data_IF_935459270690
#
_entry.id   IF_935459270690
#
_cell.length_a   1.000
_cell.length_b   1.000
_cell.length_c   1.000
_cell.angle_alpha   90.00
_cell.angle_beta   90.00
_cell.angle_gamma   90.00
#
_symmetry.space_group_name_H-M   'P 1'
#
loop_
_entity.id
_entity.type
_entity.pdbx_description
1 polymer ?
#
# COMPACT_ATOMS: atom_id res chain seq x y z
N UNK A 1 25.89 -44.49 -32.81
CA UNK A 1 25.49 -43.09 -33.06
C UNK A 1 25.94 -42.75 -31.94
N UNK A 2 27.20 -41.69 -32.17
CA UNK A 2 28.32 -40.80 -31.60
C UNK A 2 27.14 -40.15 -30.57
N UNK A 3 27.27 -40.26 -28.99
CA UNK A 3 27.13 -39.13 -28.53
C UNK A 3 27.29 -38.12 -28.48
N UNK A 4 28.69 -37.58 -29.17
CA UNK A 4 28.83 -36.43 -29.36
C UNK A 4 28.23 -35.66 -30.62
N UNK A 5 27.73 -36.50 -31.35
CA UNK A 5 26.99 -36.06 -32.89
C UNK A 5 24.77 -35.82 -32.36
N UNK A 6 24.51 -36.25 -31.06
CA UNK A 6 23.78 -35.85 -30.37
C UNK A 6 23.83 -34.32 -30.42
N UNK A 7 23.46 -33.16 -31.15
CA UNK A 7 23.66 -31.67 -30.50
C UNK A 7 23.08 -31.38 -28.72
N UNK A 8 22.21 -32.20 -28.59
CA UNK A 8 21.61 -31.71 -26.93
C UNK A 8 23.08 -31.76 -25.98
N UNK A 9 24.13 -31.10 -25.79
CA UNK A 9 25.07 -30.72 -24.69
C UNK A 9 24.05 -31.14 -23.79
N UNK A 10 24.16 -31.81 -22.43
CA UNK A 10 23.20 -31.85 -20.76
C UNK A 10 24.00 -30.94 -19.47
N UNK A 11 23.99 -29.88 -19.32
CA UNK A 11 24.34 -28.86 -18.73
C UNK A 11 24.15 -29.55 -17.44
N UNK A 12 24.80 -30.05 -16.56
CA UNK A 12 24.14 -30.67 -15.22
C UNK A 12 24.97 -29.59 -14.22
N UNK A 13 23.91 -29.28 -13.40
CA UNK A 13 24.50 -27.75 -12.35
C UNK A 13 24.10 -28.55 -10.98
N UNK A 14 24.84 -28.43 -9.83
CA UNK A 14 24.49 -28.79 -8.52
C UNK A 14 23.39 -27.79 -7.91
N UNK A 15 22.15 -27.96 -7.28
CA UNK A 15 21.35 -27.14 -7.05
C UNK A 15 20.88 -27.51 -5.78
N UNK A 16 21.01 -27.26 -4.49
CA UNK A 16 20.78 -27.16 -2.73
C UNK A 16 21.25 -28.77 -2.82
N UNK A 17 22.50 -29.52 -3.24
CA UNK A 17 22.70 -30.43 -2.79
C UNK A 17 22.21 -31.51 -4.36
N UNK A 18 21.29 -31.20 -4.63
CA UNK A 18 20.82 -32.12 -6.01
C UNK A 18 21.33 -31.72 -7.46
N UNK A 19 21.92 -32.27 -8.34
CA UNK A 19 22.58 -32.59 -9.13
C UNK A 19 20.91 -32.06 -10.55
N UNK A 20 20.72 -31.23 -10.96
CA UNK A 20 19.58 -30.83 -12.30
C UNK A 20 20.43 -30.88 -13.36
N UNK A 21 20.27 -31.21 -14.32
CA UNK A 21 20.57 -31.72 -15.53
C UNK A 21 19.65 -30.94 -16.38
N UNK A 22 20.01 -29.75 -17.32
CA UNK A 22 18.96 -28.92 -18.42
C UNK A 22 19.28 -29.39 -19.79
N UNK A 23 18.44 -29.35 -20.51
CA UNK A 23 18.80 -29.82 -21.96
C UNK A 23 19.33 -28.66 -22.43
N UNK A 24 20.39 -28.76 -22.96
CA UNK A 24 20.96 -27.94 -24.34
C UNK A 24 20.27 -27.43 -25.25
N UNK A 25 19.66 -26.40 -25.66
CA UNK A 25 18.91 -26.22 -26.69
C UNK A 25 19.77 -25.04 -27.99
N UNK A 26 20.50 -24.70 -26.97
CA UNK A 26 21.36 -23.05 -28.06
C UNK A 26 22.26 -24.53 -29.19
N UNK A 27 22.31 -25.32 -29.03
CA UNK A 27 23.26 -26.25 -30.13
C UNK A 27 22.48 -25.89 -31.70
N UNK A 28 23.08 -25.11 -32.16
CA UNK A 28 22.86 -25.33 -33.98
C UNK A 28 23.25 -26.80 -34.50
N UNK A 29 22.61 -27.33 -35.42
CA UNK A 29 23.49 -28.58 -36.22
C UNK A 29 24.48 -28.23 -36.38
N UNK A 30 25.06 -29.99 -35.84
CA UNK A 30 26.41 -29.85 -36.10
C UNK A 30 26.57 -29.28 -37.60
N UNK A 31 26.05 -29.24 -39.12
CA UNK A 31 25.91 -29.05 -40.17
C UNK A 31 26.79 -27.77 -40.48
N UNK A 32 26.62 -26.69 -39.39
CA UNK A 32 26.97 -25.32 -39.33
C UNK A 32 28.14 -25.28 -38.82
N UNK A 33 29.20 -26.03 -38.28
CA UNK A 33 29.92 -25.56 -36.89
C UNK A 33 31.53 -26.86 -38.07
N UNK A 34 32.51 -25.45 -38.20
CA UNK A 34 33.89 -26.58 -38.20
C UNK A 34 34.41 -27.03 -37.21
N UNK A 35 34.63 -28.29 -37.59
CA UNK A 35 35.37 -28.85 -36.12
C UNK A 35 37.01 -28.78 -36.81
N UNK A 36 37.90 -28.38 -36.34
CA UNK A 36 38.97 -28.46 -36.51
C UNK A 36 39.73 -29.10 -35.28
N UNK A 37 40.47 -30.28 -34.89
CA UNK A 37 40.90 -30.72 -33.53
C UNK A 37 42.23 -29.64 -33.24
N UNK A 38 42.47 -28.71 -33.70
CA UNK A 38 43.30 -27.44 -33.52
C UNK A 38 43.01 -26.53 -32.81
N UNK A 39 41.80 -26.42 -32.77
CA UNK A 39 40.53 -25.86 -32.04
C UNK A 39 40.64 -25.95 -30.58
N UNK A 40 40.73 -27.16 -30.06
CA UNK A 40 41.15 -27.75 -28.66
C UNK A 40 41.82 -27.34 -27.73
N UNK A 41 43.26 -26.48 -28.39
CA UNK A 41 44.78 -26.72 -28.35
C UNK A 41 45.00 -27.45 -27.73
N UNK A 42 45.28 -28.39 -28.19
CA UNK A 42 45.69 -29.60 -26.87
C UNK A 42 47.33 -29.68 -26.65
N UNK A 43 47.81 -29.88 -25.30
CA UNK A 43 48.91 -29.20 -25.05
C UNK A 43 49.63 -28.06 -25.34
N UNK A 44 48.87 -27.34 -25.67
CA UNK A 44 49.25 -25.52 -25.71
C UNK A 44 48.36 -24.31 -25.08
N UNK A 45 47.09 -24.98 -24.54
CA UNK A 45 46.29 -24.05 -23.50
C UNK A 45 46.66 -24.31 -22.06
N UNK A 46 46.31 -23.72 -20.87
CA UNK A 46 46.29 -23.32 -19.85
C UNK A 46 44.88 -23.55 -19.20
N UNK A 47 43.91 -24.19 -19.41
CA UNK A 47 42.57 -24.99 -19.29
C UNK A 47 42.89 -26.79 -19.26
N UNK A 48 41.14 -27.25 -18.76
CA UNK A 48 41.04 -28.50 -19.11
C UNK A 48 39.85 -28.82 -19.70
N UNK A 49 39.56 -29.51 -20.62
CA UNK A 49 38.23 -30.24 -21.10
C UNK A 49 38.07 -31.46 -19.90
N UNK A 50 36.36 -31.27 -20.04
CA UNK A 50 36.13 -33.20 -19.90
C UNK A 50 35.17 -33.30 -20.60
N UNK A 51 35.52 -34.24 -21.70
CA UNK A 51 34.76 -34.78 -22.16
C UNK A 51 33.46 -36.40 -21.59
N UNK A 52 32.20 -35.86 -21.20
CA UNK A 52 31.29 -37.21 -21.16
C UNK A 52 30.72 -37.69 -22.49
N UNK A 53 31.04 -38.75 -22.53
CA UNK A 53 30.70 -39.29 -23.66
C UNK A 53 29.43 -40.78 -23.41
N UNK A 54 28.84 -41.29 -23.45
CA UNK A 54 27.85 -42.60 -24.01
C UNK A 54 28.71 -43.66 -24.71
N UNK A 55 28.83 -44.89 -24.35
CA UNK A 55 29.43 -45.75 -24.96
C UNK A 55 27.80 -45.99 -25.74
N UNK A 56 28.16 -47.36 -27.03
CA UNK A 56 26.84 -47.91 -27.23
C UNK A 56 26.02 -48.97 -26.44
N UNK A 57 26.47 -49.43 -25.18
CA UNK A 57 26.46 -50.35 -24.26
C UNK A 57 25.68 -49.14 -23.41
N UNK A 58 25.10 -48.01 -23.63
CA UNK A 58 24.52 -46.78 -22.29
C UNK A 58 25.71 -46.71 -21.13
N UNK A 59 27.07 -47.21 -21.26
CA UNK A 59 27.69 -46.89 -20.24
C UNK A 59 28.27 -45.13 -20.17
N UNK A 60 28.54 -44.15 -19.33
CA UNK A 60 29.05 -43.04 -19.64
C UNK A 60 30.30 -43.04 -19.12
N UNK A 61 31.06 -42.77 -20.16
CA UNK A 61 32.43 -42.64 -20.03
C UNK A 61 32.68 -41.23 -19.51
N UNK A 62 34.18 -40.75 -19.11
CA UNK A 62 34.57 -39.39 -18.63
C UNK A 62 35.54 -39.29 -19.06
N UNK A 63 36.54 -38.50 -19.67
CA UNK A 63 37.87 -38.31 -19.95
C UNK A 63 37.77 -37.10 -20.10
N UNK A 64 39.05 -36.27 -19.12
CA UNK A 64 39.76 -35.46 -19.16
C UNK A 64 40.83 -34.75 -19.29
N UNK A 65 40.89 -33.30 -20.67
CA UNK A 65 41.98 -33.72 -21.57
C UNK A 65 42.72 -32.10 -21.09
N UNK A 66 44.00 -32.13 -20.12
CA UNK A 66 44.75 -31.02 -19.31
C UNK A 66 45.50 -30.37 -20.29
N UNK A 67 45.68 -28.88 -20.28
CA UNK A 67 46.55 -28.32 -21.42
C UNK A 67 45.66 -28.09 -22.57
N UNK A 68 44.35 -27.18 -22.21
CA UNK A 68 43.40 -27.16 -23.38
C UNK A 68 43.36 -25.73 -23.47
N UNK A 69 42.76 -25.60 -25.22
CA UNK A 69 42.29 -23.70 -24.95
C UNK A 69 40.82 -23.80 -23.87
N UNK A 70 40.29 -22.10 -23.27
CA UNK A 70 39.46 -21.97 -22.86
C UNK A 70 37.90 -22.42 -23.36
N UNK A 71 36.86 -22.61 -23.02
CA UNK A 71 35.82 -22.66 -23.65
C UNK A 71 35.60 -21.36 -24.68
N UNK A 72 35.90 -20.26 -24.77
CA UNK A 72 35.19 -19.65 -25.58
C UNK A 72 36.51 -19.63 -26.39
N UNK A 73 37.72 -19.51 -26.13
CA UNK A 73 38.47 -19.52 -27.40
C UNK A 73 37.96 -20.84 -28.67
N UNK A 74 37.82 -22.04 -27.64
CA UNK A 74 37.09 -23.64 -28.58
C UNK A 74 36.30 -23.14 -29.37
N UNK A 75 35.18 -22.35 -28.64
CA UNK A 75 33.59 -22.11 -29.15
C UNK A 75 34.23 -20.86 -30.77
N UNK A 76 34.87 -19.71 -30.33
CA UNK A 76 35.58 -18.77 -31.11
C UNK A 76 36.37 -19.42 -32.29
N UNK A 77 36.74 -20.45 -32.37
CA UNK A 77 37.34 -21.30 -33.04
C UNK A 77 36.65 -22.26 -33.98
N UNK A 78 35.46 -22.57 -33.67
CA UNK A 78 34.80 -23.66 -34.10
C UNK A 78 33.73 -22.56 -35.14
N UNK A 79 33.12 -21.78 -34.75
CA UNK A 79 32.66 -20.37 -36.04
C UNK A 79 33.48 -19.66 -36.25
N UNK A 80 34.55 -20.28 -37.01
CA UNK A 80 35.47 -19.13 -38.00
C UNK A 80 36.55 -18.54 -37.56
N UNK A 81 37.06 -18.30 -35.98
CA UNK A 81 38.08 -17.77 -35.40
C UNK A 81 37.27 -16.18 -34.85
N UNK A 82 36.01 -15.84 -34.60
CA UNK A 82 35.99 -15.00 -34.36
C UNK A 82 34.84 -15.25 -32.79
N UNK A 83 34.86 -14.56 -31.59
CA UNK A 83 34.67 -14.93 -30.83
C UNK A 83 32.90 -14.67 -30.92
N UNK A 84 32.04 -15.46 -30.47
CA UNK A 84 30.66 -15.35 -30.79
C UNK A 84 30.03 -13.78 -30.41
N UNK A 85 29.39 -13.25 -31.91
CA UNK A 85 29.39 -11.66 -31.72
C UNK A 85 27.39 -12.07 -31.75
N UNK A 86 27.02 -13.22 -31.45
CA UNK A 86 25.79 -13.60 -31.11
C UNK A 86 24.88 -13.35 -29.98
N UNK A 87 23.53 -12.98 -29.61
CA UNK A 87 22.71 -12.95 -28.64
C UNK A 87 23.07 -14.27 -27.89
N UNK A 88 23.70 -14.38 -27.34
CA UNK A 88 23.89 -15.46 -26.40
C UNK A 88 22.87 -15.00 -24.90
N UNK A 89 22.70 -15.90 -24.53
CA UNK A 89 22.36 -15.72 -22.72
C UNK A 89 23.25 -15.28 -21.81
N UNK A 90 23.07 -14.47 -21.05
CA UNK A 90 24.16 -13.92 -20.20
C UNK A 90 24.96 -14.69 -19.54
N UNK A 91 24.13 -16.04 -18.93
CA UNK A 91 24.68 -16.83 -18.33
C UNK A 91 25.13 -18.05 -18.92
N UNK A 92 25.14 -18.17 -20.51
CA UNK A 92 25.71 -19.00 -21.15
C UNK A 92 27.56 -18.24 -21.04
N UNK A 93 27.84 -17.16 -21.40
CA UNK A 93 28.69 -16.37 -21.63
C UNK A 93 29.63 -15.83 -20.48
N UNK A 94 28.63 -16.41 -19.37
CA UNK A 94 29.24 -16.56 -18.07
C UNK A 94 30.35 -17.79 -17.83
N UNK A 95 29.38 -18.56 -17.84
CA UNK A 95 29.86 -19.76 -17.86
C UNK A 95 31.24 -20.43 -18.95
N UNK A 96 30.83 -20.25 -20.30
CA UNK A 96 31.79 -19.97 -20.99
C UNK A 96 33.19 -19.23 -20.57
N UNK A 97 33.09 -18.02 -20.38
CA UNK A 97 34.28 -17.28 -19.92
C UNK A 97 34.77 -17.39 -18.45
N UNK A 98 34.35 -18.31 -17.67
CA UNK A 98 34.81 -18.42 -15.89
C UNK A 98 35.40 -20.21 -16.56
N UNK A 99 35.25 -21.02 -17.50
CA UNK A 99 35.82 -22.51 -17.53
C UNK A 99 35.03 -23.58 -17.50
N UNK A 100 35.89 -24.41 -17.81
CA UNK A 100 35.09 -25.69 -17.14
C UNK A 100 34.60 -26.60 -16.00
N UNK A 101 35.56 -25.92 -14.84
CA UNK A 101 35.00 -25.86 -13.71
C UNK A 101 34.43 -25.26 -12.66
N UNK A 102 33.66 -23.85 -13.80
CA UNK A 102 33.04 -23.36 -12.78
C UNK A 102 31.43 -23.33 -13.10
N UNK A 103 30.84 -23.95 -12.27
CA UNK A 103 29.71 -24.01 -11.36
C UNK A 103 28.60 -22.74 -11.20
N UNK A 104 27.86 -22.24 -11.88
CA UNK A 104 27.57 -20.67 -11.65
C UNK A 104 25.92 -21.19 -10.63
N UNK A 105 26.59 -20.74 -9.45
CA UNK A 105 25.51 -21.61 -8.25
C UNK A 105 24.80 -19.63 -8.30
N UNK A 106 23.42 -19.95 -9.15
CA UNK A 106 22.90 -18.46 -8.81
C UNK A 106 21.35 -18.61 -7.37
N UNK A 107 22.07 -18.02 -6.68
CA UNK A 107 20.76 -17.98 -5.36
C UNK A 107 19.85 -17.28 -5.72
N UNK A 108 18.81 -17.67 -5.88
CA UNK A 108 17.27 -16.81 -6.31
C UNK A 108 16.96 -16.37 -4.73
N UNK A 109 17.13 -15.48 -4.37
CA UNK A 109 16.56 -14.80 -2.96
C UNK A 109 15.36 -13.34 -3.90
N UNK A 110 14.29 -14.35 -3.33
CA UNK A 110 12.77 -13.45 -3.46
C UNK A 110 12.99 -12.44 -2.03
N UNK A 111 14.03 -12.46 -1.51
CA UNK A 111 13.64 -11.75 0.01
C UNK A 111 13.51 -10.59 0.48
N UNK A 112 13.34 -9.60 -0.98
CA UNK A 112 13.14 -8.16 -0.99
C UNK A 112 11.81 -7.93 -0.17
N UNK A 113 11.03 -8.16 -1.13
CA UNK A 113 9.49 -8.16 -1.34
C UNK A 113 8.49 -8.32 0.10
N UNK A 114 9.19 -10.00 0.64
CA UNK A 114 8.54 -9.98 1.96
C UNK A 114 8.80 -9.70 2.54
N UNK A 115 10.94 -8.86 3.35
CA UNK A 115 11.18 -7.94 4.24
C UNK A 115 10.28 -6.20 4.31
N UNK A 116 10.47 -5.62 2.90
CA UNK A 116 9.55 -4.70 2.53
C UNK A 116 8.07 -4.92 3.32
N UNK A 117 7.56 -5.95 2.73
CA UNK A 117 6.25 -6.03 3.58
C UNK A 117 5.78 -6.40 4.94
N UNK A 118 6.71 -7.12 5.51
CA UNK A 118 6.79 -7.39 6.99
C UNK A 118 7.20 -6.14 7.74
N UNK A 119 8.11 -5.11 7.31
CA UNK A 119 8.38 -3.79 7.16
C UNK A 119 7.26 -3.23 7.90
N UNK A 120 6.47 -2.86 6.50
CA UNK A 120 5.51 -1.89 6.31
C UNK A 120 4.22 -2.13 7.53
N UNK A 121 3.71 -3.76 7.29
CA UNK A 121 2.71 -4.15 8.23
C UNK A 121 3.28 -3.99 9.91
N UNK A 122 4.66 -3.73 10.45
CA UNK A 122 4.97 -3.93 11.74
C UNK A 122 4.81 -2.55 11.97
N UNK A 123 5.05 -1.59 11.15
CA UNK A 123 4.96 0.23 11.07
C UNK A 123 3.58 0.03 11.39
N UNK A 124 2.24 -0.31 10.80
CA UNK A 124 1.34 -0.44 10.83
C UNK A 124 0.58 -0.70 11.64
N UNK A 125 0.98 -1.74 12.48
CA UNK A 125 1.16 -2.75 13.43
C UNK A 125 1.11 -1.63 15.20
N UNK A 126 2.47 -1.76 15.05
CA UNK A 126 2.76 0.13 15.70
C UNK A 126 2.02 1.08 16.24
N UNK A 127 1.59 1.49 14.69
CA UNK A 127 1.10 2.60 14.75
C UNK A 127 -0.69 2.29 15.09
N UNK A 128 -1.07 1.59 14.89
CA UNK A 128 -2.57 0.88 15.50
C UNK A 128 -2.43 0.72 16.93
N UNK A 129 -1.43 -0.09 17.16
CA UNK A 129 -1.05 -0.14 18.81
C UNK A 129 -0.78 0.92 19.36
N UNK A 130 -0.30 2.17 18.76
CA UNK A 130 0.01 3.44 19.64
C UNK A 130 -1.68 4.11 19.49
N UNK A 131 -2.36 4.13 18.30
CA UNK A 131 -4.04 4.58 17.92
C UNK A 131 -4.61 4.33 19.39
N UNK A 132 -4.42 3.17 19.68
CA UNK A 132 -5.48 1.96 20.81
C UNK A 132 -5.43 2.77 21.84
N UNK A 133 -4.23 2.81 22.34
CA UNK A 133 -3.53 3.34 23.36
C UNK A 133 -3.63 5.02 23.72
N UNK A 134 -3.89 5.75 22.37
CA UNK A 134 -4.13 7.47 22.39
C UNK A 134 -5.69 7.33 23.24
N UNK A 135 -6.45 6.29 22.39
CA UNK A 135 -8.00 6.57 22.65
C UNK A 135 -8.27 6.13 24.07
N UNK A 136 -7.46 4.88 24.99
CA UNK A 136 -7.95 4.37 26.02
C UNK A 136 -7.27 5.76 26.56
N UNK A 137 -6.40 6.40 26.64
CA UNK A 137 -6.00 7.71 27.21
C UNK A 137 -6.79 8.75 26.85
N UNK A 138 -7.31 9.15 26.21
CA UNK A 138 -8.17 10.19 26.24
C UNK A 138 -9.74 9.77 26.60
N UNK A 139 -10.33 8.34 26.65
CA UNK A 139 -11.27 8.00 27.02
C UNK A 139 -11.18 8.22 28.86
N UNK A 140 -10.54 7.60 29.36
CA UNK A 140 -9.31 7.51 30.61
C UNK A 140 -9.76 9.44 31.09
N UNK A 141 -9.08 9.95 30.45
CA UNK A 141 -9.29 11.25 31.03
C UNK A 141 -10.41 11.80 30.78
N UNK A 142 -11.33 11.47 30.24
CA UNK A 142 -12.95 12.52 29.26
C UNK A 142 -13.21 11.79 30.74
N UNK A 143 -13.35 10.36 30.85
CA UNK A 143 -14.30 10.45 32.06
C UNK A 143 -13.86 10.58 33.48
N UNK A 144 -12.56 11.15 33.95
CA UNK A 144 -11.78 11.54 34.97
C UNK A 144 -12.88 13.36 35.37
N UNK A 145 -12.43 13.53 33.88
CA UNK A 145 -13.27 15.54 33.95
C UNK A 145 -14.14 14.92 33.84
N UNK A 146 -15.30 14.40 33.25
CA UNK A 146 -16.98 14.55 33.97
C UNK A 146 -17.36 13.80 35.09
N UNK A 147 -16.51 12.91 35.83
CA UNK A 147 -16.45 12.33 37.15
C UNK A 147 -16.53 13.71 38.50
N UNK A 148 -15.51 14.37 38.17
CA UNK A 148 -15.22 15.56 38.89
C UNK A 148 -16.29 16.66 38.91
N UNK A 149 -17.01 16.68 37.69
CA UNK A 149 -18.20 17.87 37.48
C UNK A 149 -19.72 17.67 38.57
N UNK A 150 -20.16 18.60 38.92
CA UNK A 150 -21.48 18.70 39.97
C UNK A 150 -22.24 17.91 38.99
N UNK A 151 -23.25 17.14 39.97
CA UNK A 151 -24.35 17.15 38.65
C UNK A 151 -25.18 18.14 38.54
N UNK A 152 -25.74 18.35 37.11
CA UNK A 152 -26.61 19.26 36.81
C UNK A 152 -27.28 19.28 35.30
N UNK A 153 -27.71 19.80 34.38
CA UNK A 153 -28.09 19.78 33.52
C UNK A 153 -27.14 20.77 32.37
N UNK A 154 -26.37 21.10 32.80
CA UNK A 154 -25.02 21.08 31.89
C UNK A 154 -23.73 19.53 31.33
N UNK A 155 -23.74 19.11 32.74
CA UNK A 155 -22.95 18.08 32.60
C UNK A 155 -23.71 17.01 31.82
N UNK A 156 -24.86 16.79 31.83
CA UNK A 156 -25.81 15.93 31.05
C UNK A 156 -25.68 16.30 29.85
N UNK A 157 -25.90 17.81 29.58
CA UNK A 157 -25.62 18.09 28.02
C UNK A 157 -23.97 17.73 27.35
N UNK A 158 -23.06 17.65 28.45
CA UNK A 158 -21.89 17.39 27.77
C UNK A 158 -21.27 16.09 27.62
N UNK A 159 -22.04 15.40 28.48
CA UNK A 159 -22.00 13.81 28.64
C UNK A 159 -22.64 13.01 27.61
N UNK A 160 -24.18 13.60 27.27
CA UNK A 160 -24.17 13.67 25.62
C UNK A 160 -23.54 13.54 24.52
N UNK A 161 -22.71 14.84 24.41
CA UNK A 161 -22.06 15.41 23.37
C UNK A 161 -20.80 14.55 23.47
N UNK A 162 -20.24 14.39 24.31
CA UNK A 162 -19.03 13.39 24.28
C UNK A 162 -19.36 11.78 23.75
N UNK A 163 -20.80 11.13 24.69
CA UNK A 163 -21.04 9.84 24.21
C UNK A 163 -21.04 9.92 22.56
N UNK A 164 -21.92 11.27 21.67
CA UNK A 164 -22.15 11.27 20.68
C UNK A 164 -21.35 12.05 19.46
N UNK A 165 -19.72 12.29 20.32
CA UNK A 165 -18.92 12.58 19.55
C UNK A 165 -17.56 11.07 18.86
N UNK A 166 -17.65 10.91 17.60
CA UNK A 166 -16.54 9.95 17.24
C UNK A 166 -15.24 9.99 18.13
N UNK A 167 -14.81 9.17 19.41
CA UNK A 167 -13.49 9.36 19.43
C UNK A 167 -12.40 8.75 18.49
N UNK A 168 -13.11 8.01 17.65
CA UNK A 168 -11.71 7.72 16.67
C UNK A 168 -11.34 8.77 15.40
N UNK A 169 -12.64 9.59 15.09
CA UNK A 169 -12.39 10.65 14.78
C UNK A 169 -11.64 12.13 15.48
N UNK A 170 -12.19 12.11 16.50
CA UNK A 170 -11.30 13.05 17.56
C UNK A 170 -9.69 12.32 17.57
N UNK A 171 -9.32 11.42 17.75
CA UNK A 171 -7.55 10.77 17.96
C UNK A 171 -7.53 10.79 16.34
N UNK A 172 -7.81 10.23 15.28
CA UNK A 172 -7.45 10.97 14.08
C UNK A 172 -6.93 12.36 13.43
N UNK A 173 -7.85 12.88 14.40
CA UNK A 173 -7.50 14.61 13.86
C UNK A 173 -6.74 15.25 14.92
N UNK A 174 -6.79 14.78 16.22
CA UNK A 174 -5.57 15.10 17.13
C UNK A 174 -3.64 14.87 16.21
N UNK A 175 -3.99 13.05 16.21
CA UNK A 175 -2.38 12.80 15.48
C UNK A 175 -2.90 12.41 14.31
N UNK A 176 -2.95 13.06 13.20
CA UNK A 176 -3.51 13.22 12.04
C UNK A 176 -2.16 12.92 10.77
N UNK A 177 -0.91 13.60 11.18
CA UNK A 177 0.25 13.62 10.65
C UNK A 177 0.56 11.86 10.69
N UNK A 178 0.44 11.44 12.03
CA UNK A 178 1.01 9.92 11.89
C UNK A 178 -0.59 8.81 12.05
N UNK A 179 -1.30 9.65 11.75
CA UNK A 179 -2.45 8.43 11.68
C UNK A 179 -2.65 7.92 10.20
N UNK A 180 -2.75 9.57 9.16
CA UNK A 180 -2.46 8.88 7.56
C UNK A 180 -1.37 8.87 6.90
N UNK A 181 -0.35 8.45 7.75
CA UNK A 181 0.89 7.99 7.40
C UNK A 181 0.56 6.05 7.43
N UNK A 182 0.61 6.08 9.01
CA UNK A 182 0.18 4.92 9.37
C UNK A 182 -1.25 3.73 8.46
N UNK A 183 -2.21 4.96 8.57
CA UNK A 183 -3.08 4.16 8.04
C UNK A 183 -2.71 4.02 6.24
N UNK A 184 -2.31 4.81 5.71
CA UNK A 184 -1.71 5.03 4.26
C UNK A 184 -0.66 3.42 4.23
N UNK A 185 0.60 3.36 4.99
CA UNK A 185 0.81 2.12 4.89
C UNK A 185 0.63 0.64 5.23
N UNK A 186 -0.39 0.64 6.04
CA UNK A 186 -1.67 -0.21 6.39
C UNK A 186 -2.22 -0.80 5.22
N UNK A 187 -2.99 0.27 4.97
CA UNK A 187 -3.58 0.52 3.29
C UNK A 187 -3.01 -0.65 2.25
N UNK A 188 -1.30 0.07 2.15
CA UNK A 188 -0.86 -0.09 0.83
C UNK A 188 -0.39 -2.08 1.10
N UNK A 189 -0.50 -2.39 2.43
CA UNK A 189 -0.09 -3.42 3.01
C UNK A 189 -0.94 -4.87 2.52
N UNK A 190 -2.59 -4.26 2.53
CA UNK A 190 -3.25 -4.88 2.51
C UNK A 190 -3.46 -4.91 1.36
N UNK A 191 -3.60 -3.36 0.34
CA UNK A 191 -3.88 -3.84 -1.07
C UNK A 191 -3.07 -4.91 -1.42
N UNK A 192 -1.58 -4.95 -1.42
CA UNK A 192 -0.59 -6.03 -1.81
C UNK A 192 -0.72 -7.47 -1.71
N UNK A 193 -1.26 -7.71 -0.15
CA UNK A 193 -1.42 -8.95 0.52
C UNK A 193 -2.96 -9.57 -0.15
N UNK A 194 -3.62 -8.32 -0.35
CA UNK A 194 -5.42 -9.02 -1.10
C UNK A 194 -5.20 -9.45 -2.31
N UNK A 195 -4.30 -8.51 -3.65
CA UNK A 195 -4.03 -8.80 -4.75
C UNK A 195 -3.02 -9.83 -5.00
N UNK A 196 -2.27 -10.06 -3.86
CA UNK A 196 -1.16 -11.15 -4.24
C UNK A 196 -0.26 -10.96 -5.31
N UNK A 197 -0.15 -9.35 -4.63
CA UNK A 197 1.29 -8.81 -5.60
C UNK A 197 2.52 -9.31 -5.79
N UNK A 198 2.51 -10.00 -6.15
CA UNK A 198 4.17 -10.98 -5.64
C UNK A 198 4.96 -10.92 -7.17
N UNK A 199 6.24 -10.62 -7.20
CA UNK A 199 7.32 -10.91 -8.26
C UNK A 199 8.61 -11.51 -7.47
N UNK A 200 8.37 -12.65 -8.77
CA UNK A 200 9.25 -13.74 -8.32
C UNK A 200 10.18 -14.03 -9.60
N UNK A 201 11.44 -14.87 -9.37
CA UNK A 201 11.74 -15.34 -10.91
C UNK A 201 11.02 -16.42 -11.23
N UNK A 202 10.84 -16.76 -12.27
CA UNK A 202 10.06 -18.23 -13.30
C UNK A 202 11.02 -19.43 -12.15
N UNK A 203 9.90 -20.01 -11.54
CA UNK A 203 10.66 -21.42 -11.35
C UNK A 203 11.44 -22.17 -12.13
N UNK A 204 10.94 -22.25 -13.44
CA UNK A 204 10.97 -23.70 -14.59
C UNK A 204 12.15 -22.69 -15.03
N UNK A 205 13.42 -22.46 -15.12
CA UNK A 205 14.13 -22.44 -16.34
C UNK A 205 14.37 -23.61 -16.61
N UNK A 206 13.83 -24.51 -17.45
CA UNK A 206 14.13 -25.48 -17.71
C UNK A 206 15.41 -26.00 -18.90
N UNK A 207 15.49 -24.44 -19.75
CA UNK A 207 16.38 -24.20 -20.41
C UNK A 207 17.86 -23.06 -20.17
N UNK A 208 18.95 -23.49 -20.68
CA UNK A 208 19.75 -22.36 -20.52
C UNK A 208 19.70 -21.45 -21.66
N UNK A 209 19.17 -21.72 -22.61
CA UNK A 209 19.11 -20.58 -23.65
C UNK A 209 18.07 -19.16 -23.18
N UNK A 210 17.28 -19.47 -22.18
CA UNK A 210 16.50 -18.49 -21.78
C UNK A 210 16.76 -17.58 -20.79
N UNK A 211 17.18 -16.64 -20.95
CA UNK A 211 17.14 -15.50 -19.70
C UNK A 211 16.10 -15.90 -18.69
N UNK A 212 16.63 -15.78 -17.25
CA UNK A 212 16.01 -15.89 -16.02
C UNK A 212 14.70 -14.38 -16.45
N UNK A 213 13.50 -14.70 -16.53
CA UNK A 213 12.39 -13.84 -16.40
C UNK A 213 12.27 -13.99 -15.01
N UNK A 214 12.21 -12.34 -14.60
CA UNK A 214 11.25 -11.91 -13.19
C UNK A 214 9.70 -11.57 -13.53
N UNK A 215 8.68 -12.60 -13.05
CA UNK A 215 7.46 -12.69 -13.00
C UNK A 215 7.03 -12.20 -11.93
N UNK A 216 5.65 -11.14 -12.29
CA UNK A 216 5.17 -10.50 -10.91
C UNK A 216 3.67 -11.10 -12.00
N UNK A 217 2.83 -11.69 -10.27
CA UNK A 217 1.05 -12.26 -10.63
C UNK A 217 0.88 -11.16 -9.78
N UNK A 218 -0.65 -10.41 -10.07
CA UNK A 218 -1.32 -9.63 -9.78
C UNK A 218 -2.76 -9.86 -10.03
N UNK A 219 -3.68 -10.17 -8.78
CA UNK A 219 -5.47 -10.19 -8.58
C UNK A 219 -5.67 -9.81 -8.95
N UNK A 220 -6.32 -9.29 -9.61
CA UNK A 220 -7.48 -7.94 -9.72
C UNK A 220 -7.98 -7.81 -9.00
N UNK A 221 -9.39 -9.09 -8.70
CA UNK A 221 -10.40 -9.61 -8.15
C UNK A 221 -9.67 -10.05 -6.51
N UNK A 222 -8.76 -9.78 -6.22
CA UNK A 222 -8.06 -10.74 -4.89
C UNK A 222 -8.98 -10.17 -3.95
N UNK A 223 -9.34 -9.06 -3.60
CA UNK A 223 -10.37 -8.10 -3.12
C UNK A 223 -11.87 -8.90 -2.50
N UNK A 224 -12.54 -9.82 -3.72
CA UNK A 224 -13.55 -10.33 -3.86
C UNK A 224 -12.85 -11.75 -3.91
N UNK A 225 -12.01 -12.03 -3.24
CA UNK A 225 -11.94 -13.63 -3.68
C UNK A 225 -12.20 -14.98 -2.52
N UNK A 226 -12.59 -14.13 -1.67
CA UNK A 226 -13.47 -14.22 -0.03
C UNK A 226 -13.62 -13.82 0.51
N UNK A 227 -14.80 -14.22 1.69
CA UNK A 227 -15.42 -13.47 2.81
C UNK A 227 -14.59 -13.11 3.73
N UNK A 228 -13.12 -13.89 4.08
CA UNK A 228 -12.57 -12.78 4.57
C UNK A 228 -11.75 -11.41 4.12
N UNK A 229 -11.42 -11.48 2.87
CA UNK A 229 -11.11 -10.37 1.64
C UNK A 229 -12.38 -9.36 2.01
N UNK A 230 -13.13 -9.66 1.37
CA UNK A 230 -14.48 -8.95 2.14
C UNK A 230 -14.47 -8.08 3.00
N UNK A 231 -14.65 -8.91 4.29
CA UNK A 231 -14.69 -8.23 6.00
C UNK A 231 -13.55 -7.21 5.91
N UNK A 232 -12.04 -7.69 5.04
CA UNK A 232 -10.76 -7.23 5.04
C UNK A 232 -11.30 -5.50 4.53
N UNK A 233 -11.69 -5.72 3.38
CA UNK A 233 -12.34 -4.54 2.48
C UNK A 233 -13.23 -3.63 3.05
N UNK A 234 -14.21 -4.19 4.11
CA UNK A 234 -15.35 -3.25 5.01
C UNK A 234 -14.19 -2.27 5.59
N UNK A 235 -13.21 -3.04 6.67
CA UNK A 235 -12.76 -2.40 7.47
C UNK A 235 -11.23 -1.88 6.98
N UNK A 236 -10.97 -1.67 5.41
CA UNK A 236 -9.85 -0.75 4.86
C UNK A 236 -10.42 0.24 4.23
N UNK A 237 -12.02 0.33 3.80
CA UNK A 237 -13.23 0.86 3.40
C UNK A 237 -13.00 2.66 4.50
N UNK A 238 -12.90 2.04 5.59
CA UNK A 238 -13.14 3.38 6.63
C UNK A 238 -11.80 4.06 6.63
N UNK A 239 -10.54 3.20 6.88
CA UNK A 239 -9.54 3.49 6.44
C UNK A 239 -9.53 5.22 5.09
N UNK A 240 -9.77 4.09 4.22
CA UNK A 240 -9.78 4.91 2.90
C UNK A 240 -10.95 6.15 2.84
N UNK A 241 -11.83 6.37 3.81
CA UNK A 241 -12.61 7.65 3.55
C UNK A 241 -11.73 8.28 4.53
N UNK A 242 -11.10 7.73 6.00
CA UNK A 242 -10.40 8.48 6.68
C UNK A 242 -9.14 9.33 6.11
N UNK A 243 -8.68 8.92 5.11
CA UNK A 243 -7.43 9.09 4.80
C UNK A 243 -7.99 10.32 3.46
N UNK A 244 -9.19 10.07 2.79
CA UNK A 244 -9.24 10.91 2.05
C UNK A 244 -10.59 11.92 1.85
N UNK A 245 -11.65 11.59 2.88
CA UNK A 245 -13.10 12.87 3.05
C UNK A 245 -13.41 12.88 4.22
N UNK A 246 -12.93 12.23 5.45
CA UNK A 246 -12.90 12.49 7.09
C UNK A 246 -13.11 14.10 6.90
N UNK A 247 -11.28 15.27 6.78
CA UNK A 247 -11.71 16.26 7.09
C UNK A 247 -13.07 16.78 5.87
N UNK A 248 -13.20 16.46 5.27
CA UNK A 248 -14.27 17.63 4.33
C UNK A 248 -15.94 17.40 4.79
N UNK A 249 -15.77 17.12 5.94
CA UNK A 249 -17.41 15.98 6.58
C UNK A 249 -16.77 16.32 7.92
N UNK A 250 -17.15 17.55 8.56
CA UNK A 250 -16.85 17.65 9.92
C UNK A 250 -18.64 17.84 10.22
N UNK A 251 -18.89 16.85 11.55
CA UNK A 251 -19.44 16.65 12.30
C UNK A 251 -20.55 15.69 11.95
N UNK A 252 -20.10 15.10 10.29
CA UNK A 252 -21.18 13.31 9.79
C UNK A 252 -21.21 12.57 10.75
N UNK A 253 -20.00 12.65 11.62
CA UNK A 253 -20.14 11.08 12.66
C UNK A 253 -20.83 11.18 13.88
N UNK A 254 -21.70 12.48 13.72
CA UNK A 254 -22.91 12.69 15.03
C UNK A 254 -23.89 11.91 14.57
N UNK A 255 -24.47 11.84 13.53
CA UNK A 255 -25.28 11.34 13.02
C UNK A 255 -25.28 10.26 12.65
N UNK A 256 -25.30 9.16 12.93
CA UNK A 256 -25.33 7.78 12.77
C UNK A 256 -25.81 7.37 11.46
N UNK A 257 -26.84 7.47 11.16
CA UNK A 257 -27.33 6.66 9.56
C UNK A 257 -26.78 7.79 8.85
N UNK A 258 -26.69 9.33 8.76
CA UNK A 258 -25.45 9.94 7.94
C UNK A 258 -24.12 9.24 7.98
N UNK A 259 -23.71 9.01 8.92
CA UNK A 259 -22.00 8.25 9.13
C UNK A 259 -22.08 7.17 8.05
N UNK A 260 -23.26 5.87 8.62
CA UNK A 260 -22.99 4.90 7.43
C UNK A 260 -23.06 5.50 6.24
N UNK A 261 -24.32 6.13 5.68
CA UNK A 261 -24.08 6.24 4.02
C UNK A 261 -22.79 7.01 3.37
N UNK A 262 -22.53 8.00 4.38
CA UNK A 262 -20.83 8.53 3.98
C UNK A 262 -19.96 7.48 4.42
N UNK A 263 -19.55 6.73 5.10
CA UNK A 263 -18.90 5.34 4.86
C UNK A 263 -19.11 4.56 4.02
N UNK A 264 -20.21 4.66 3.54
CA UNK A 264 -20.40 3.36 2.42
C UNK A 264 -20.41 4.12 1.09
N UNK A 265 -20.43 5.42 0.82
CA UNK A 265 -20.35 6.03 -0.56
C UNK A 265 -19.23 6.53 -0.78
N UNK A 266 -18.53 7.00 0.21
CA UNK A 266 -17.26 7.73 0.24
C UNK A 266 -16.05 6.91 0.65
N UNK A 267 -16.33 5.46 1.25
CA UNK A 267 -15.39 4.70 2.00
C UNK A 267 -15.50 3.41 1.09
N UNK A 268 -16.50 2.40 0.89
CA UNK A 268 -16.56 1.35 0.55
C UNK A 268 -16.79 1.05 -0.91
N UNK A 269 -17.67 2.02 -1.48
CA UNK A 269 -18.07 1.97 -3.10
C UNK A 269 -16.86 2.46 -3.85
N UNK A 270 -16.10 4.03 -3.48
CA UNK A 270 -14.54 4.12 -4.10
C UNK A 270 -13.62 3.23 -4.50
N UNK A 271 -13.58 2.55 -2.83
CA UNK A 271 -12.46 1.70 -2.90
C UNK A 271 -12.76 0.87 -3.03
N UNK A 272 -14.06 -0.43 -3.15
CA UNK A 272 -13.91 -1.10 -4.09
C UNK A 272 -13.61 -1.38 -5.37
N UNK A 273 -13.83 -0.04 -6.16
CA UNK A 273 -13.79 0.40 -7.85
C UNK A 273 -12.82 0.30 -8.24
N UNK A 274 -12.30 1.33 -7.22
CA UNK A 274 -10.13 1.91 -7.72
C UNK A 274 -9.64 0.50 -7.08
N UNK A 275 -10.19 0.37 -5.96
CA UNK A 275 -8.78 -0.97 -5.90
C UNK A 275 -8.42 -1.77 -7.06
N UNK A 276 -9.88 -2.26 -8.58
CA UNK A 276 -9.85 -3.02 -9.10
C UNK A 276 -9.03 -2.58 -10.22
N UNK A 277 -9.23 -1.33 -10.29
CA UNK A 277 -8.84 -0.48 -11.20
C UNK A 277 -7.41 -0.03 -10.78
N UNK A 278 -7.02 -0.02 -9.78
CA UNK A 278 -5.20 0.11 -9.59
C UNK A 278 -4.44 -1.08 -9.33
N UNK A 279 -5.23 -2.12 -9.40
CA UNK A 279 -4.49 -3.66 -9.77
C UNK A 279 -4.39 -3.50 -11.18
N UNK A 280 -5.25 -3.49 -11.85
CA UNK A 280 -5.53 -3.59 -13.49
C UNK A 280 -4.22 -2.52 -14.00
N UNK A 281 -4.04 -1.31 -13.19
CA UNK A 281 -2.57 -0.35 -13.63
C UNK A 281 -1.56 -0.94 -13.71
N UNK A 282 -1.58 -1.46 -12.04
CA UNK A 282 -0.47 -2.01 -11.75
C UNK A 282 -0.20 -3.37 -12.91
N UNK A 283 -1.28 -3.88 -13.37
CA UNK A 283 -0.65 -5.01 -14.31
C UNK A 283 -0.65 -5.27 -15.61
N UNK A 284 -1.37 -3.64 -16.10
CA UNK A 284 -0.88 -2.92 -17.40
C UNK A 284 0.77 -2.13 -17.44
N UNK A 285 0.94 -2.18 -16.24
CA UNK A 285 2.29 -1.69 -15.66
C UNK A 285 3.35 -2.86 -16.30
N UNK A 286 3.31 -3.85 -15.98
CA UNK A 286 4.07 -5.28 -16.26
C UNK A 286 4.30 -5.31 -17.89
N UNK A 287 3.51 -5.22 -18.57
CA UNK A 287 3.30 -4.69 -20.40
C UNK A 287 4.32 -3.94 -21.06
N UNK A 288 4.25 -2.56 -19.77
CA UNK A 288 4.90 -1.70 -20.83
C UNK A 288 6.45 -1.52 -20.39
N UNK A 289 7.43 -1.21 -21.79
CA UNK A 289 8.36 -1.61 -22.28
C UNK A 289 9.26 -0.27 -21.06
N UNK A 290 8.52 1.08 -20.57
CA UNK A 290 9.35 1.51 -19.61
C UNK A 290 9.09 1.43 -18.54
N UNK A 291 7.87 1.21 -18.04
CA UNK A 291 7.27 0.95 -16.13
C UNK A 291 7.89 -0.28 -16.11
N UNK A 292 8.30 -1.35 -16.70
CA UNK A 292 9.16 -2.75 -16.18
C UNK A 292 9.72 -2.58 -15.27
N UNK A 293 10.85 -1.28 -15.06
CA UNK A 293 12.05 -1.22 -14.55
C UNK A 293 11.55 -0.96 -12.48
N UNK A 294 10.12 -0.11 -12.45
CA UNK A 294 9.84 0.56 -11.33
C UNK A 294 9.12 -0.84 -10.20
N UNK A 295 10.22 -0.86 -9.32
CA UNK A 295 9.73 -1.86 -8.58
C UNK A 295 7.74 -1.85 -8.37
N UNK A 296 7.49 -2.50 -8.01
CA UNK A 296 5.82 -3.13 -7.58
C UNK A 296 4.93 -2.62 -7.11
N UNK A 297 5.84 -2.37 -5.81
CA UNK A 297 5.18 -1.83 -4.67
C UNK A 297 5.13 -0.74 -4.50
N UNK A 298 6.68 0.62 -5.01
CA UNK A 298 6.98 1.58 -5.44
C UNK A 298 5.63 2.10 -6.16
N UNK A 299 5.60 1.38 -7.48
CA UNK A 299 4.37 2.16 -8.52
C UNK A 299 3.30 1.69 -7.83
N UNK A 300 2.83 0.71 -7.35
CA UNK A 300 1.62 1.12 -6.53
C UNK A 300 1.43 2.08 -5.63
N UNK A 301 2.54 2.20 -5.00
CA UNK A 301 2.09 3.39 -3.72
C UNK A 301 1.96 4.60 -4.63
N UNK A 302 2.66 5.08 -5.48
CA UNK A 302 2.64 5.83 -6.33
C UNK A 302 1.38 6.35 -7.02
N UNK A 303 0.66 5.23 -7.68
CA UNK A 303 -0.82 5.33 -7.97
C UNK A 303 -1.41 5.76 -7.27
N UNK A 304 -1.39 4.99 -6.10
CA UNK A 304 -2.62 5.32 -4.79
C UNK A 304 -2.56 6.94 -4.65
N UNK A 305 -1.24 7.40 -3.91
CA UNK A 305 -0.97 8.53 -4.36
C UNK A 305 -1.42 9.65 -4.95
N UNK A 306 -1.44 8.91 -6.25
CA UNK A 306 -2.06 10.09 -7.57
C UNK A 306 -3.79 10.37 -7.03
N UNK A 307 -4.37 8.75 -6.68
CA UNK A 307 -5.81 8.63 -6.46
C UNK A 307 -5.93 9.64 -5.65
N UNK A 308 -5.63 9.06 -4.45
CA UNK A 308 -6.28 9.97 -3.35
C UNK A 308 -6.31 11.57 -3.38
N UNK A 309 -4.23 11.95 -4.50
CA UNK A 309 -4.40 13.57 -4.66
C UNK A 309 -6.08 13.72 -6.10
N UNK A 310 -5.86 13.27 -6.66
CA UNK A 310 -7.22 13.24 -7.15
C UNK A 310 -8.49 13.80 -6.65
N UNK A 311 -8.85 12.39 -6.28
CA UNK A 311 -10.44 12.32 -5.19
C UNK A 311 -10.50 14.19 -4.17
N UNK A 312 -9.47 14.30 -4.28
CA UNK A 312 -9.59 15.87 -3.02
C UNK A 312 -9.45 16.72 -4.34
N UNK A 313 -9.27 16.61 -5.70
CA UNK A 313 -9.74 17.93 -6.61
C UNK A 313 -10.85 17.68 -6.62
N UNK A 314 -10.95 19.08 -7.44
CA UNK A 314 -12.65 19.42 -8.01
C UNK A 314 -13.54 18.33 -8.93
N UNK A 315 -12.50 17.50 -9.33
CA UNK A 315 -12.45 16.35 -10.44
C UNK A 315 -13.80 15.07 -10.14
N UNK A 316 -13.79 15.44 -8.62
CA UNK A 316 -14.84 14.34 -7.79
C UNK A 316 -15.77 15.21 -7.80
N UNK A 317 -15.73 16.63 -7.75
CA UNK A 317 -17.18 17.34 -7.24
C UNK A 317 -18.93 16.90 -7.85
N UNK A 318 -19.29 16.08 -8.86
CA UNK A 318 -20.08 15.56 -9.34
C UNK A 318 -20.63 14.19 -8.28
N UNK A 319 -19.56 13.53 -8.42
CA UNK A 319 -19.66 12.15 -7.40
C UNK A 319 -20.00 12.74 -6.06
N UNK A 320 -19.40 13.76 -5.39
CA UNK A 320 -19.66 14.62 -3.90
C UNK A 320 -20.61 14.84 -3.95
N UNK A 321 -21.46 15.50 -4.40
CA UNK A 321 -22.90 16.11 -5.31
C UNK A 321 -23.81 15.06 -4.75
N UNK A 322 -23.88 13.99 -5.65
CA UNK A 322 -24.52 12.65 -5.47
C UNK A 322 -24.54 12.50 -3.62
N UNK A 323 -23.42 12.38 -3.32
CA UNK A 323 -23.50 11.96 -1.79
C UNK A 323 -24.32 12.44 -1.16
N UNK A 324 -24.08 13.91 -1.71
CA UNK A 324 -25.04 15.07 -0.51
C UNK A 324 -25.96 14.77 -0.56
N UNK A 325 -26.65 14.50 -1.83
CA UNK A 325 -28.09 14.57 -2.30
C UNK A 325 -28.59 13.14 -1.67
N UNK A 326 -27.78 11.86 -1.37
CA UNK A 326 -28.43 10.85 -0.42
C UNK A 326 -28.28 11.62 0.92
N UNK A 327 -27.52 11.63 1.96
CA UNK A 327 -27.22 12.20 2.73
C UNK A 327 -28.50 13.31 3.00
N UNK A 328 -29.00 14.45 2.05
CA UNK A 328 -30.32 15.21 2.52
C UNK A 328 -31.33 14.51 2.01
N UNK A 329 -31.29 12.95 1.80
CA UNK A 329 -33.08 12.26 1.72
C UNK A 329 -32.76 11.15 3.17
N UNK A 330 -31.56 11.25 3.78
CA UNK A 330 -31.79 10.85 5.41
C UNK A 330 -31.99 11.26 6.59
N UNK A 331 -31.75 12.59 5.77
CA UNK A 331 -32.28 13.70 6.87
C UNK A 331 -31.14 14.37 7.31
N UNK A 332 -29.94 14.33 6.46
CA UNK A 332 -28.50 15.00 7.10
C UNK A 332 -28.44 16.37 5.83
N UNK A 333 -28.08 17.60 6.43
CA UNK A 333 -27.60 18.54 5.84
C UNK A 333 -26.65 19.80 6.56
N UNK A 334 -26.41 20.89 5.39
CA UNK A 334 -25.13 21.53 6.14
C UNK A 334 -25.87 22.40 6.58
N UNK A 335 -25.34 22.66 7.68
CA UNK A 335 -25.46 24.12 8.67
C UNK A 335 -24.25 25.31 8.02
N UNK A 336 -24.60 26.07 7.60
CA UNK A 336 -23.64 27.58 7.73
C UNK A 336 -22.64 27.84 8.76
N UNK A 337 -21.48 27.85 8.84
CA UNK A 337 -20.62 28.81 10.32
C UNK A 337 -20.40 30.25 9.59
N UNK A 338 -21.16 31.01 10.97
CA UNK A 338 -20.92 32.46 10.23
C UNK A 338 -19.37 33.03 9.94
N UNK A 339 -19.23 33.89 8.96
CA UNK A 339 -17.99 33.88 8.46
C UNK A 339 -17.12 34.66 9.65
N UNK A 340 -17.30 35.60 10.67
CA UNK A 340 -16.66 36.55 11.44
C UNK A 340 -16.85 35.44 12.36
N UNK A 341 -17.45 33.94 12.52
CA UNK A 341 -17.11 33.54 14.00
C UNK A 341 -15.65 32.91 13.55
N UNK A 342 -14.49 32.68 14.76
CA UNK A 342 -13.45 31.94 14.75
C UNK A 342 -13.62 30.34 14.51
N UNK A 343 -14.37 29.91 14.70
CA UNK A 343 -14.97 28.48 14.19
C UNK A 343 -14.77 28.12 12.35
N UNK A 344 -15.27 29.42 11.75
CA UNK A 344 -14.71 29.28 10.51
C UNK A 344 -13.85 29.07 9.71
N UNK A 345 -12.35 29.46 10.68
CA UNK A 345 -11.20 29.09 10.46
C UNK A 345 -10.76 27.92 11.10
N UNK A 346 -11.41 27.65 11.45
CA UNK A 346 -11.12 26.29 12.38
C UNK A 346 -11.80 24.99 11.60
N UNK A 347 -12.91 25.17 11.34
CA UNK A 347 -14.27 23.79 10.52
C UNK A 347 -13.99 23.73 9.39
N UNK A 348 -14.17 25.21 8.86
CA UNK A 348 -14.68 25.60 6.85
C UNK A 348 -15.89 26.35 7.01
N UNK A 349 -16.51 26.45 6.00
CA UNK A 349 -17.69 27.19 5.89
C UNK A 349 -18.86 26.27 6.30
N UNK A 350 -18.91 25.29 6.67
CA UNK A 350 -20.04 24.37 7.45
C UNK A 350 -19.81 23.08 8.08
N UNK A 351 -20.54 22.62 8.81
CA UNK A 351 -20.50 21.47 9.42
C UNK A 351 -21.92 20.30 9.22
N UNK A 352 -21.55 19.22 9.41
CA UNK A 352 -22.93 18.41 8.42
C UNK A 352 -23.67 18.14 10.34
N UNK A 353 -24.89 17.64 10.16
CA UNK A 353 -25.73 18.17 11.43
C UNK A 353 -27.37 17.05 10.36
N UNK A 354 -27.82 16.83 11.32
CA UNK A 354 -29.14 15.97 11.36
C UNK A 354 -30.46 17.99 10.83
N UNK A 355 -31.21 17.14 9.72
CA UNK A 355 -32.02 17.86 9.32
C UNK A 355 -33.08 19.25 9.81
N UNK A 356 -33.83 18.57 11.39
CA UNK A 356 -34.30 19.01 12.08
C UNK A 356 -33.72 19.93 12.96
N UNK A 357 -32.51 19.66 12.96
CA UNK A 357 -31.50 20.50 14.02
C UNK A 357 -30.69 21.80 13.29
N UNK A 358 -30.92 22.12 11.73
CA UNK A 358 -30.51 22.65 11.55
C UNK A 358 -31.05 24.59 11.21
N UNK A 359 -30.94 25.23 11.29
CA UNK A 359 -31.30 26.76 11.62
C UNK A 359 -31.00 27.60 10.47
N UNK A 360 -31.90 28.73 10.21
CA UNK A 360 -32.02 29.56 9.39
C UNK A 360 -30.58 30.37 9.12
N UNK A 361 -30.32 30.49 10.14
CA UNK A 361 -29.17 31.86 10.64
C UNK A 361 -28.02 30.93 10.25
N UNK A 362 -27.27 31.76 10.19
CA UNK A 362 -25.56 31.12 10.28
C UNK A 362 -24.99 30.89 11.57
N UNK A 363 -24.78 29.91 11.80
CA UNK A 363 -24.31 29.43 13.29
C UNK A 363 -22.72 30.14 13.92
N UNK A 364 -23.42 30.76 15.54
CA UNK A 364 -22.34 31.13 16.01
C UNK A 364 -22.41 29.90 17.00
N UNK A 365 -22.87 29.25 17.64
CA UNK A 365 -22.74 28.43 18.45
C UNK A 365 -22.61 27.04 17.33
N UNK A 366 -21.71 26.01 17.87
CA UNK A 366 -21.26 24.70 17.31
C UNK A 366 -21.50 23.75 18.41
N UNK A 367 -22.12 22.39 18.12
CA UNK A 367 -22.05 21.57 18.96
C UNK A 367 -20.37 21.08 19.44
N UNK A 368 -20.53 20.57 20.92
CA UNK A 368 -19.74 20.20 21.12
C UNK A 368 -18.89 19.00 20.40
N UNK A 369 -19.39 17.80 20.32
CA UNK A 369 -19.43 16.83 19.55
C UNK A 369 -18.46 17.50 18.16
N UNK A 370 -19.15 18.11 17.53
CA UNK A 370 -18.24 18.65 16.23
C UNK A 370 -16.98 19.42 16.61
N UNK A 371 -16.88 20.05 17.77
CA UNK A 371 -16.06 20.80 18.07
C UNK A 371 -14.48 19.58 18.62
N UNK A 372 -15.43 18.49 19.39
CA UNK A 372 -14.27 17.61 19.43
C UNK A 372 -13.17 16.94 18.73
N UNK A 373 -13.89 16.92 17.72
CA UNK A 373 -13.43 16.75 16.44
C UNK A 373 -12.48 16.98 15.47
N UNK A 374 -12.50 18.33 16.36
CA UNK A 374 -11.58 19.61 15.77
C UNK A 374 -9.64 19.36 16.42
N UNK A 375 -8.69 20.10 15.69
CA UNK A 375 -7.23 19.47 15.95
C UNK A 375 -7.28 20.58 17.46
N UNK A 376 -6.36 20.02 18.29
CA UNK A 376 -6.22 21.37 19.10
C UNK A 376 -7.37 21.97 20.29
N UNK A 377 -8.59 21.44 20.40
CA UNK A 377 -9.53 22.10 21.36
C UNK A 377 -9.22 21.62 23.25
N UNK A 378 -8.98 22.22 23.87
CA UNK A 378 -8.56 21.88 25.39
C UNK A 378 -10.05 22.02 25.72
N UNK A 379 -10.61 20.94 26.29
CA UNK A 379 -12.00 20.62 26.97
C UNK A 379 -12.18 21.54 28.01
N UNK A 380 -10.85 21.59 28.81
CA UNK A 380 -10.76 22.50 29.91
C UNK A 380 -10.95 24.14 30.04
N UNK A 381 -10.75 24.66 28.45
CA UNK A 381 -10.89 26.00 28.03
C UNK A 381 -12.65 26.20 28.02
N UNK A 382 -13.38 25.16 28.13
CA UNK A 382 -15.21 25.35 27.75
C UNK A 382 -15.62 25.50 29.57
N UNK A 383 -16.33 27.04 29.28
CA UNK A 383 -17.03 27.72 30.49
C UNK A 383 -18.18 28.09 30.43
N UNK A 384 -19.27 27.76 30.87
CA UNK A 384 -20.74 28.60 30.01
C UNK A 384 -21.14 28.47 28.75
N UNK A 385 -21.03 27.38 27.57
CA UNK A 385 -21.06 27.88 26.52
C UNK A 385 -20.02 28.69 25.41
N UNK A 386 -18.91 29.30 26.36
CA UNK A 386 -17.97 29.63 25.68
C UNK A 386 -16.35 29.04 25.30
N UNK A 387 -15.63 29.09 24.73
CA UNK A 387 -14.62 28.38 24.61
C UNK A 387 -13.75 29.83 24.20
N UNK A 388 -12.47 29.27 25.06
CA UNK A 388 -11.80 30.53 25.22
C UNK A 388 -10.47 30.16 24.96
N UNK A 389 -10.05 30.51 23.77
CA UNK A 389 -8.73 29.95 22.55
C UNK A 389 -7.62 30.61 23.47
N UNK A 390 -7.25 31.14 23.97
CA UNK A 390 -6.04 31.57 25.03
C UNK A 390 -6.58 31.12 26.24
N UNK A 391 -7.20 30.01 26.81
CA UNK A 391 -7.50 29.59 27.67
C UNK A 391 -8.22 30.93 28.89
N UNK A 392 -8.80 29.91 29.59
CA UNK A 392 -9.67 30.80 30.97
C UNK A 392 -9.26 31.84 31.17
N UNK A 393 -9.82 33.32 30.80
CA UNK A 393 -9.52 34.94 31.02
C UNK A 393 -10.01 34.61 31.93
N UNK A 394 -9.59 34.97 33.33
CA UNK A 394 -9.73 35.02 34.95
C UNK A 394 -11.27 35.41 35.03
N UNK A 395 -11.65 34.49 36.11
CA UNK A 395 -13.05 34.85 36.31
C UNK A 395 -13.17 36.43 36.58
N UNK A 396 -13.70 37.52 35.51
CA UNK A 396 -14.18 38.75 35.86
C UNK A 396 -14.14 39.77 34.44
N UNK A 397 -14.08 38.42 33.45
CA UNK A 397 -14.67 38.89 32.38
C UNK A 397 -15.80 38.01 31.67
N UNK A 398 -17.14 38.53 32.46
CA UNK A 398 -18.25 38.10 32.41
C UNK A 398 -18.55 38.38 30.80
N UNK A 399 -18.56 38.11 29.53
CA UNK A 399 -19.37 38.28 28.43
C UNK A 399 -20.85 38.45 29.17
N UNK A 400 -21.49 39.68 30.02
CA UNK A 400 -22.62 39.41 30.18
C UNK A 400 -24.05 39.35 29.21
N UNK A 401 -23.55 38.82 27.72
CA UNK A 401 -24.03 38.16 26.83
C UNK A 401 -25.39 37.49 27.43
N UNK A 402 -26.40 37.41 27.93
CA UNK A 402 -27.19 36.14 28.16
C UNK A 402 -27.71 35.15 26.89
N UNK A 403 -27.19 34.18 26.97
CA UNK A 403 -27.41 33.05 26.06
C UNK A 403 -28.78 32.49 25.60
N UNK A 404 -28.65 32.57 24.33
CA UNK A 404 -30.45 31.84 23.75
C UNK A 404 -30.88 31.15 24.35
N UNK A 405 -32.06 31.31 24.63
CA UNK A 405 -32.70 30.07 25.33
C UNK A 405 -32.48 28.79 25.23
N UNK A 406 -32.84 28.74 23.85
CA UNK A 406 -32.99 27.64 23.22
C UNK A 406 -31.60 26.74 23.37
N UNK A 407 -30.54 27.33 24.21
CA UNK A 407 -29.63 26.18 24.04
C UNK A 407 -30.02 25.46 25.49
N UNK A 408 -30.77 25.98 26.29
CA UNK A 408 -31.31 24.98 27.21
C UNK A 408 -31.74 23.59 27.02
N UNK A 409 -32.54 24.06 25.95
CA UNK A 409 -33.45 22.82 25.15
C UNK A 409 -33.10 21.96 24.71
N UNK A 410 -31.68 21.98 24.25
CA UNK A 410 -31.11 20.98 23.53
C UNK A 410 -30.43 19.63 24.43
N UNK A 411 -30.38 18.61 23.47
CA UNK A 411 -29.75 17.65 24.35
C UNK A 411 -28.16 17.55 24.28
N UNK A 412 -27.87 18.01 23.22
CA UNK A 412 -26.11 18.61 22.88
C UNK A 412 -25.71 20.05 23.57
N UNK A 413 -24.20 19.59 23.78
CA UNK A 413 -23.59 21.02 24.58
C UNK A 413 -23.30 21.82 23.34
N UNK A 414 -23.60 22.94 22.98
CA UNK A 414 -23.20 24.19 21.86
C UNK A 414 -22.42 24.87 22.27
N UNK A 415 -21.28 25.43 21.71
CA UNK A 415 -20.35 26.16 22.26
C UNK A 415 -19.90 27.23 21.59
N UNK A 416 -19.40 28.52 21.57
CA UNK A 416 -19.40 29.73 20.90
C UNK A 416 -17.67 30.10 21.21
N UNK A 417 -17.04 30.75 20.56
CA UNK A 417 -15.63 30.80 20.28
C UNK A 417 -15.88 32.56 20.58
N UNK A 418 -14.91 32.56 21.62
CA UNK A 418 -13.97 33.80 21.77
C UNK A 418 -12.86 33.67 21.59
N UNK A 419 -12.18 34.76 21.21
CA UNK A 419 -10.76 35.54 20.69
C UNK A 419 -10.16 35.85 21.91
#
# INVERSE_FOLDING_TARGET
MNASASGGTTVTYRRSGVCEAAVDTVAHGLADVFVDMKCFGLGTGSSSIQVTYMSKDGVRHTATATNTASPVAIVACFIGGRAPQTDYPSYFMNMLTQGTQASIVMTKANGSEAIILNFIALMSLVGYGYFFVRISLYLYATARWIRLMPDSARKRQLMYSVVNCSISSVIWTHHRTSMKFVGFLGFIAWHVGTTNSSCQWAANIKDVSQDAVYRCSIGTLGHFANITEVVRLLSYSWVFYALVFMEKMPGIAIYMPGYIVAALLLGFVPLALLAIVVAEICKLRLDSPGLFLIHNQLFLVLVWLAVFYILRTPVTRPYLRFVELCLGWIGVKKQRIHVDSPFYAMLGDHFWIEADLVREEDALYVPLSVLMETKNIKLQNIYDHEYFTYGVLKPGKSVDAPHPGWLASQLEYYVRVHE
#
